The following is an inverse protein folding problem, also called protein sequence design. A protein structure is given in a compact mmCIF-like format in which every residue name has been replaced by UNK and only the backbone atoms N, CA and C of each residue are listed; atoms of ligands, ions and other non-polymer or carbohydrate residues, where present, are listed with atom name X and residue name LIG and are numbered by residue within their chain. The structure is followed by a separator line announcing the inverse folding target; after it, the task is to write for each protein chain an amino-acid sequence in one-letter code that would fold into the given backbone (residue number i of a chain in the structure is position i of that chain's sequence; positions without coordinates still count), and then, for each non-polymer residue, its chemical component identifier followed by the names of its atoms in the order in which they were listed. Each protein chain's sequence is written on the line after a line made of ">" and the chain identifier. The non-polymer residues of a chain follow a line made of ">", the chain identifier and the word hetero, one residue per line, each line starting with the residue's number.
data_IF_789476946493
#
_entry.id   IF_789476946493
#
_cell.length_a   1.000
_cell.length_b   1.000
_cell.length_c   1.000
_cell.angle_alpha   90.00
_cell.angle_beta   90.00
_cell.angle_gamma   90.00
#
_symmetry.space_group_name_H-M   'P 1'
#
loop_
_entity.id
_entity.type
_entity.pdbx_description
1 polymer ?
#
# COMPACT_ATOMS: atom_id res chain seq x y z
N UNK A 1 -16.21 -14.25 57.45
CA UNK A 1 -15.32 -13.22 56.42
C UNK A 1 -13.90 -12.91 56.54
N UNK A 2 -13.10 -13.05 55.25
CA UNK A 2 -11.53 -13.01 55.29
C UNK A 2 -10.54 -12.08 56.43
N UNK A 3 -9.91 -12.41 57.05
CA UNK A 3 -9.09 -11.60 57.27
C UNK A 3 -8.21 -11.46 56.18
N UNK A 4 -8.17 -9.92 55.93
CA UNK A 4 -7.36 -9.57 54.55
C UNK A 4 -6.07 -8.94 55.09
N UNK A 5 -5.68 -8.55 56.53
CA UNK A 5 -4.60 -8.12 56.81
C UNK A 5 -3.44 -9.34 55.60
N UNK A 6 -2.13 -8.32 55.22
CA UNK A 6 -1.36 -9.01 54.59
C UNK A 6 -0.64 -10.39 54.80
N UNK A 7 -0.74 -10.23 56.27
CA UNK A 7 0.08 -11.84 57.03
C UNK A 7 -1.02 -12.94 56.66
N UNK A 8 -2.34 -12.51 56.79
CA UNK A 8 -3.20 -13.82 56.95
C UNK A 8 -3.97 -13.69 55.38
N UNK A 9 -3.84 -13.20 54.72
CA UNK A 9 -4.22 -13.47 53.09
C UNK A 9 -3.31 -14.19 52.65
N UNK A 10 -2.15 -14.07 53.18
CA UNK A 10 -0.68 -14.90 52.32
C UNK A 10 -1.06 -16.41 53.19
N UNK A 11 -1.50 -17.08 54.47
CA UNK A 11 -1.59 -17.48 55.13
C UNK A 11 -3.02 -18.60 54.14
N UNK A 12 -4.30 -17.60 53.85
CA UNK A 12 -5.16 -17.96 53.25
C UNK A 12 -5.32 -18.40 51.62
N UNK A 13 -3.92 -17.97 51.26
CA UNK A 13 -3.49 -18.21 50.24
C UNK A 13 -2.86 -19.37 49.85
N UNK A 14 -1.91 -19.89 50.80
CA UNK A 14 -1.37 -21.34 51.01
C UNK A 14 -2.72 -22.17 51.01
N UNK A 15 -3.53 -22.04 52.17
CA UNK A 15 -4.47 -22.79 52.38
C UNK A 15 -5.17 -23.38 50.75
N UNK A 16 -5.21 -22.54 49.90
CA UNK A 16 -6.14 -22.59 49.00
C UNK A 16 -5.72 -23.59 47.96
N UNK A 17 -4.09 -22.86 47.50
CA UNK A 17 -3.27 -24.16 47.24
C UNK A 17 -3.12 -25.28 47.37
N UNK A 18 -3.33 -25.36 49.00
CA UNK A 18 -3.08 -27.17 49.16
C UNK A 18 -4.56 -27.43 48.65
N UNK A 19 -5.55 -27.12 48.69
CA UNK A 19 -7.26 -27.26 48.18
C UNK A 19 -7.26 -27.69 46.71
N UNK A 20 -6.24 -26.92 45.79
CA UNK A 20 -6.97 -27.42 44.40
C UNK A 20 -6.81 -28.34 43.83
N UNK A 21 -8.10 -28.64 42.73
CA UNK A 21 -8.38 -29.91 42.55
C UNK A 21 -8.97 -29.39 41.20
N UNK A 22 -9.11 -30.14 40.21
CA UNK A 22 -10.26 -29.65 38.74
C UNK A 22 -11.27 -29.10 39.11
N UNK A 23 -12.42 -29.70 40.22
CA UNK A 23 -13.73 -29.03 40.55
C UNK A 23 -13.58 -28.13 41.27
N UNK A 24 -12.86 -27.32 42.14
CA UNK A 24 -12.84 -25.49 42.44
C UNK A 24 -12.00 -24.89 42.09
N UNK A 25 -10.63 -25.58 40.85
CA UNK A 25 -9.84 -24.31 40.43
C UNK A 25 -10.56 -23.05 39.94
N UNK A 26 -11.86 -22.81 38.89
CA UNK A 26 -12.45 -21.84 38.68
C UNK A 26 -13.23 -21.20 39.72
N UNK A 27 -13.86 -21.85 40.68
CA UNK A 27 -14.31 -21.13 41.95
C UNK A 27 -12.97 -20.46 42.87
N UNK A 28 -11.72 -21.05 42.70
CA UNK A 28 -10.77 -20.48 43.56
C UNK A 28 -10.30 -18.78 42.89
N UNK A 29 -10.56 -19.13 41.21
CA UNK A 29 -10.00 -18.01 40.75
C UNK A 29 -10.79 -16.53 40.71
N UNK A 30 -11.97 -17.44 40.54
CA UNK A 30 -13.30 -16.44 40.48
C UNK A 30 -13.52 -15.66 41.90
N UNK A 31 -13.24 -15.96 43.31
CA UNK A 31 -13.29 -15.72 44.55
C UNK A 31 -11.80 -14.83 44.63
N UNK A 32 -10.74 -15.47 44.23
CA UNK A 32 -9.31 -14.16 44.31
C UNK A 32 -9.83 -13.08 43.14
N UNK A 33 -10.48 -13.14 41.99
CA UNK A 33 -10.36 -12.02 41.20
C UNK A 33 -11.17 -10.97 42.35
N UNK A 34 -12.99 -11.80 42.79
CA UNK A 34 -13.51 -10.97 43.57
C UNK A 34 -12.58 -10.42 44.66
N UNK A 35 -11.56 -10.91 45.48
CA UNK A 35 -11.36 -10.15 46.19
C UNK A 35 -10.06 -9.22 46.00
N UNK A 36 -9.50 -9.59 45.15
CA UNK A 36 -8.66 -8.29 43.87
C UNK A 36 -9.53 -7.19 44.21
N UNK A 37 -11.05 -7.36 43.75
CA UNK A 37 -11.33 -6.04 43.78
C UNK A 37 -11.71 -5.26 44.36
N UNK A 38 -11.46 -5.63 45.97
CA UNK A 38 -11.60 -4.94 47.43
C UNK A 38 -10.65 -4.59 48.08
N UNK A 39 -9.25 -5.22 47.14
CA UNK A 39 -7.69 -4.67 47.97
C UNK A 39 -7.27 -4.84 46.27
N UNK A 40 -6.91 -3.52 46.64
CA UNK A 40 -5.67 -3.18 45.41
C UNK A 40 -4.21 -2.84 46.06
N UNK A 41 -4.06 -3.99 46.58
CA UNK A 41 -2.36 -4.07 47.05
C UNK A 41 -1.45 -4.89 46.86
N UNK A 42 -0.55 -4.05 46.44
CA UNK A 42 0.84 -4.66 45.77
C UNK A 42 1.11 -6.41 46.09
N UNK A 43 1.05 -5.82 47.43
CA UNK A 43 1.13 -7.63 48.19
C UNK A 43 0.29 -8.64 48.01
N UNK A 44 -1.10 -8.10 47.64
CA UNK A 44 -1.92 -8.99 47.34
C UNK A 44 -1.86 -9.49 45.93
N UNK A 45 -1.58 -8.54 45.02
CA UNK A 45 -1.70 -8.85 43.69
C UNK A 45 -0.49 -9.83 43.03
N UNK A 46 0.65 -9.39 43.75
CA UNK A 46 1.64 -10.07 43.45
C UNK A 46 1.75 -11.41 44.20
N UNK A 47 0.80 -11.83 45.03
CA UNK A 47 0.70 -13.28 45.82
C UNK A 47 0.07 -13.44 44.99
N UNK A 48 -1.42 -13.48 44.91
CA UNK A 48 -2.12 -13.67 42.97
C UNK A 48 -1.42 -14.21 42.23
N UNK A 49 -0.63 -13.42 41.57
CA UNK A 49 0.04 -13.88 40.38
C UNK A 49 0.84 -15.31 40.55
N UNK A 50 1.53 -15.29 41.84
CA UNK A 50 2.43 -16.39 42.00
C UNK A 50 1.65 -17.54 42.06
N UNK A 51 0.39 -17.64 42.57
CA UNK A 51 -0.95 -18.71 42.48
C UNK A 51 -1.51 -18.98 40.91
N UNK A 52 -1.82 -18.28 40.43
CA UNK A 52 -2.15 -18.41 38.88
C UNK A 52 -0.93 -18.79 38.16
N UNK A 53 0.38 -18.91 38.66
CA UNK A 53 1.59 -19.26 37.84
C UNK A 53 1.98 -20.80 38.20
N UNK A 54 0.91 -21.57 39.30
CA UNK A 54 1.59 -22.24 39.88
C UNK A 54 0.70 -23.33 39.00
N UNK A 55 1.68 -24.90 38.78
CA UNK A 55 1.57 -25.70 37.56
C UNK A 55 0.33 -26.47 37.61
N UNK A 56 -0.22 -26.55 38.85
CA UNK A 56 -1.50 -27.13 39.14
C UNK A 56 -2.72 -26.16 38.56
N UNK A 57 -2.57 -25.03 39.04
CA UNK A 57 -3.68 -24.04 38.35
C UNK A 57 -3.51 -24.24 36.72
N UNK A 58 -2.42 -24.59 35.83
CA UNK A 58 -2.23 -24.63 34.73
C UNK A 58 -3.08 -25.94 34.18
N UNK A 59 -2.67 -26.96 34.89
CA UNK A 59 -3.14 -28.46 34.23
C UNK A 59 -5.03 -28.32 34.42
N UNK A 60 -5.07 -27.67 35.21
CA UNK A 60 -6.79 -27.45 35.45
C UNK A 60 -7.76 -26.34 34.15
N UNK A 61 -6.40 -26.13 33.09
CA UNK A 61 -7.24 -24.84 32.02
C UNK A 61 -7.33 -23.32 32.74
N UNK A 62 -7.01 -23.16 34.07
CA UNK A 62 -6.35 -21.57 34.51
C UNK A 62 -5.64 -21.15 34.04
N UNK A 63 -5.15 -20.67 32.94
CA UNK A 63 -3.79 -20.38 32.42
C UNK A 63 -3.74 -18.98 32.95
N UNK A 64 -1.82 -18.79 33.40
CA UNK A 64 -1.80 -17.54 33.93
C UNK A 64 -2.13 -16.16 33.15
N UNK A 65 -1.84 -16.90 31.14
CA UNK A 65 -2.54 -15.61 30.39
C UNK A 65 -4.12 -15.55 30.26
N UNK A 66 -4.74 -15.95 31.03
CA UNK A 66 -6.53 -15.89 31.28
C UNK A 66 -6.37 -14.92 32.18
N UNK A 67 -5.91 -15.63 33.06
CA UNK A 67 -5.92 -14.94 34.32
C UNK A 67 -5.77 -13.60 34.44
N UNK A 68 -4.71 -13.47 34.05
CA UNK A 68 -3.57 -11.94 33.66
C UNK A 68 -5.16 -10.93 33.09
N UNK A 69 -4.97 -11.70 31.66
CA UNK A 69 -6.17 -11.04 31.43
C UNK A 69 -7.42 -10.26 32.38
N UNK A 70 -8.35 -11.32 32.92
CA UNK A 70 -9.38 -11.28 33.81
C UNK A 70 -8.74 -10.03 34.70
N UNK A 71 -7.95 -10.38 35.60
CA UNK A 71 -7.46 -9.06 36.29
C UNK A 71 -6.96 -8.09 35.74
N UNK A 72 -6.35 -7.75 35.00
CA UNK A 72 -5.80 -6.75 34.14
C UNK A 72 -7.13 -5.56 34.01
N UNK A 73 -8.34 -6.31 33.12
CA UNK A 73 -9.24 -6.07 32.59
C UNK A 73 -10.18 -5.19 33.71
N UNK A 74 -9.80 -5.61 34.94
CA UNK A 74 -10.69 -5.14 35.95
C UNK A 74 -10.08 -3.79 36.73
N UNK A 75 -9.20 -3.56 36.79
CA UNK A 75 -8.06 -2.53 37.18
C UNK A 75 -7.93 -1.98 35.99
N UNK A 76 -8.78 -1.94 34.85
CA UNK A 76 -8.48 -0.68 34.30
C UNK A 76 -8.84 0.31 34.45
N UNK A 77 -8.94 1.12 35.49
CA UNK A 77 -8.61 2.46 35.64
C UNK A 77 -7.43 2.96 36.89
N UNK A 78 -6.64 1.89 37.25
CA UNK A 78 -5.29 2.13 38.36
C UNK A 78 -4.40 2.02 37.65
N UNK A 79 -3.85 3.28 37.15
CA UNK A 79 -2.06 2.90 37.05
C UNK A 79 -1.17 2.93 37.49
N UNK A 80 -1.28 2.95 39.17
CA UNK A 80 0.15 1.78 39.69
C UNK A 80 0.18 0.77 39.84
N UNK A 81 -0.51 -0.23 39.25
CA UNK A 81 -0.27 -1.41 38.44
C UNK A 81 1.05 -1.30 37.52
N UNK A 82 1.20 -0.18 36.72
CA UNK A 82 2.02 0.29 35.70
C UNK A 82 3.63 -0.41 36.36
N UNK A 83 3.69 0.62 37.56
CA UNK A 83 4.71 0.38 38.69
C UNK A 83 4.83 -1.16 39.86
N UNK A 84 4.01 -1.65 40.01
CA UNK A 84 3.62 -2.26 40.89
C UNK A 84 3.76 -3.82 40.37
N UNK A 85 2.91 -3.59 39.04
CA UNK A 85 2.81 -5.46 38.79
C UNK A 85 3.28 -5.68 37.51
N UNK A 86 3.16 -4.71 36.50
CA UNK A 86 3.53 -4.65 35.34
C UNK A 86 4.81 -4.96 34.83
N UNK A 87 5.42 -4.27 35.07
CA UNK A 87 7.23 -4.22 35.39
C UNK A 87 7.64 -4.44 35.41
N UNK A 88 7.65 -5.30 37.09
CA UNK A 88 8.12 -5.92 37.88
C UNK A 88 7.99 -7.53 37.31
N UNK A 89 6.81 -8.00 36.85
CA UNK A 89 6.20 -8.79 35.99
C UNK A 89 7.09 -9.33 34.32
N UNK A 90 7.62 -7.87 33.70
CA UNK A 90 8.23 -7.95 32.99
C UNK A 90 9.35 -8.23 32.72
N UNK A 91 9.97 -7.52 33.95
CA UNK A 91 10.98 -7.38 34.30
C UNK A 91 11.38 -9.05 34.76
N UNK A 92 10.97 -10.07 34.67
CA UNK A 92 10.88 -11.05 35.33
C UNK A 92 11.25 -12.35 34.09
N UNK A 93 11.07 -11.79 33.01
CA UNK A 93 11.27 -12.14 31.43
C UNK A 93 9.85 -13.53 31.60
N UNK A 94 8.61 -13.18 31.74
CA UNK A 94 7.57 -14.03 31.96
C UNK A 94 7.52 -14.89 30.09
N UNK A 95 6.59 -16.17 30.02
CA UNK A 95 6.57 -16.47 28.84
C UNK A 95 5.85 -15.37 27.63
N UNK A 96 5.98 -15.73 26.58
CA UNK A 96 5.64 -14.80 25.04
C UNK A 96 4.04 -14.18 24.78
N UNK A 97 3.30 -15.21 25.76
CA UNK A 97 1.96 -15.23 25.99
C UNK A 97 1.75 -13.97 26.81
N UNK A 98 2.03 -14.41 28.08
CA UNK A 98 1.46 -13.02 29.40
C UNK A 98 2.49 -11.89 28.70
N UNK A 99 3.60 -11.54 28.44
CA UNK A 99 4.20 -10.63 27.36
C UNK A 99 2.94 -9.92 26.29
N UNK A 100 2.49 -10.71 25.84
CA UNK A 100 1.25 -10.22 24.76
C UNK A 100 0.07 -9.58 25.31
N UNK A 101 -0.30 -10.52 26.66
CA UNK A 101 -1.08 -9.72 27.23
C UNK A 101 -0.71 -8.46 27.61
N UNK A 102 0.22 -8.45 28.70
CA UNK A 102 0.54 -7.09 29.27
C UNK A 102 0.88 -5.97 28.25
N UNK A 103 1.16 -6.09 26.79
CA UNK A 103 1.78 -4.89 25.81
C UNK A 103 0.11 -4.55 25.49
N UNK A 104 -1.27 -5.69 25.60
CA UNK A 104 -2.29 -5.21 25.26
C UNK A 104 -2.65 -4.23 26.43
N UNK A 105 -2.73 -4.29 27.49
CA UNK A 105 -3.16 -3.45 28.88
C UNK A 105 -2.11 -2.10 29.12
N UNK A 106 -0.83 -2.31 28.53
CA UNK A 106 -0.14 -1.14 28.66
C UNK A 106 -0.42 -0.03 27.83
N UNK A 107 -0.72 -0.74 26.15
CA UNK A 107 -1.81 -0.20 25.32
C UNK A 107 -3.44 0.86 25.49
N UNK A 108 -3.71 -0.24 26.89
CA UNK A 108 -5.02 0.50 27.55
C UNK A 108 -4.58 1.95 28.53
N UNK A 109 -3.36 1.73 29.01
CA UNK A 109 -3.01 2.78 29.83
C UNK A 109 -2.33 4.20 29.37
N UNK A 110 -1.69 4.23 28.12
CA UNK A 110 -0.97 5.40 27.54
C UNK A 110 -2.16 6.43 27.61
N UNK A 111 -3.37 6.38 27.26
CA UNK A 111 -4.68 7.24 26.90
C UNK A 111 -4.56 7.75 27.92
N UNK A 112 -4.68 6.72 29.48
CA UNK A 112 -5.16 7.29 30.67
C UNK A 112 -4.23 7.70 32.05
N UNK A 113 -2.90 7.41 31.65
CA UNK A 113 -1.68 7.50 32.37
C UNK A 113 -1.79 9.13 32.81
N UNK A 114 -1.60 9.89 34.09
CA UNK A 114 -1.53 10.97 34.25
C UNK A 114 -0.13 11.44 34.99
N UNK A 115 0.54 10.27 34.87
CA UNK A 115 2.41 10.34 35.60
C UNK A 115 3.17 10.05 34.29
N UNK A 116 4.31 11.35 33.84
CA UNK A 116 5.28 11.08 33.30
C UNK A 116 5.96 9.90 33.57
N UNK A 117 6.55 9.78 34.90
CA UNK A 117 7.02 7.83 35.36
C UNK A 117 6.33 6.85 34.37
N UNK A 118 4.89 6.85 34.87
CA UNK A 118 4.05 5.48 34.02
C UNK A 118 4.23 5.94 32.84
N UNK A 119 3.99 6.85 31.85
CA UNK A 119 4.15 6.81 30.33
C UNK A 119 5.77 6.10 30.08
N UNK A 120 7.16 6.93 30.74
CA UNK A 120 8.30 6.22 30.65
C UNK A 120 8.24 5.15 30.64
N UNK A 121 7.78 4.12 31.33
CA UNK A 121 7.52 2.69 31.94
C UNK A 121 6.80 2.19 30.69
N UNK A 122 5.59 2.51 30.68
CA UNK A 122 5.08 1.85 29.22
C UNK A 122 5.96 1.97 27.99
N UNK A 123 6.47 3.08 27.78
CA UNK A 123 7.07 3.00 26.63
C UNK A 123 8.74 2.62 26.59
N UNK A 124 9.00 2.13 27.60
CA UNK A 124 9.81 1.35 27.67
C UNK A 124 10.06 -0.15 27.64
N UNK A 125 8.72 -0.62 27.99
CA UNK A 125 8.48 -1.99 27.62
C UNK A 125 8.14 -2.18 26.16
N UNK A 126 7.61 -1.22 25.69
CA UNK A 126 6.57 -1.27 24.42
C UNK A 126 8.24 -1.08 23.37
N UNK A 127 8.67 -0.55 23.77
CA UNK A 127 10.25 -0.15 22.88
C UNK A 127 11.15 -1.44 23.20
N UNK A 128 11.25 -2.24 24.29
CA UNK A 128 11.83 -3.24 24.25
C UNK A 128 11.11 -4.78 23.31
N UNK A 129 9.23 -4.56 23.98
CA UNK A 129 8.90 -5.98 23.11
C UNK A 129 8.98 -5.51 21.63
N UNK A 130 9.27 -4.20 20.93
CA UNK A 130 9.22 -4.02 19.27
C UNK A 130 10.79 -4.83 18.81
N UNK A 131 12.17 -5.16 19.55
CA UNK A 131 13.07 -5.51 19.52
C UNK A 131 13.17 -7.00 19.46
N UNK A 132 13.05 -8.10 20.42
CA UNK A 132 12.82 -9.17 20.67
C UNK A 132 11.90 -10.51 20.22
N UNK A 133 12.20 -11.57 20.48
CA UNK A 133 12.34 -13.01 19.77
C UNK A 133 10.45 -13.11 19.94
N UNK A 134 9.69 -12.08 19.73
CA UNK A 134 8.25 -12.62 20.34
C UNK A 134 7.90 -12.10 19.44
N UNK A 135 7.14 -12.64 18.27
CA UNK A 135 6.63 -12.70 17.16
C UNK A 135 5.25 -12.52 17.44
N UNK A 136 4.11 -13.36 18.80
CA UNK A 136 3.18 -13.04 18.69
C UNK A 136 2.58 -11.94 19.93
N UNK A 137 3.58 -11.17 19.93
CA UNK A 137 3.64 -10.01 20.78
C UNK A 137 3.71 -8.68 19.76
N UNK A 138 4.58 -8.88 18.85
CA UNK A 138 4.05 -8.37 17.82
C UNK A 138 2.90 -8.48 16.87
N UNK A 139 2.66 -9.45 16.96
CA UNK A 139 1.29 -9.98 16.14
C UNK A 139 -0.06 -8.89 16.86
N UNK A 140 0.01 -9.33 18.38
CA UNK A 140 -1.43 -8.98 19.24
C UNK A 140 -0.56 -7.22 19.02
N UNK A 141 0.15 -6.50 19.17
CA UNK A 141 -0.19 -5.10 18.42
C UNK A 141 -1.10 -4.72 17.26
N UNK A 142 -1.15 -5.71 16.39
CA UNK A 142 -1.65 -5.19 15.22
C UNK A 142 -3.12 -6.07 14.51
N UNK A 143 -3.38 -7.74 15.64
CA UNK A 143 -4.69 -8.47 15.41
C UNK A 143 -6.06 -8.00 15.13
N UNK A 144 -6.36 -6.61 15.15
CA UNK A 144 -7.45 -6.25 15.25
C UNK A 144 -8.54 -5.67 14.02
N UNK A 145 -7.90 -5.34 13.40
CA UNK A 145 -8.39 -4.82 12.12
C UNK A 145 -9.35 -5.65 11.08
N UNK A 146 -9.51 -6.79 11.75
CA UNK A 146 -10.08 -7.29 10.92
C UNK A 146 -11.68 -7.79 11.36
N UNK A 147 -12.08 -7.15 12.61
CA UNK A 147 -13.56 -7.08 13.00
C UNK A 147 -13.88 -6.06 13.94
N UNK A 148 -15.48 -5.75 13.78
CA UNK A 148 -15.48 -4.53 14.43
C UNK A 148 -15.09 -4.18 15.74
N UNK A 149 -14.56 -5.02 16.47
CA UNK A 149 -14.31 -4.53 17.47
C UNK A 149 -13.05 -3.80 18.11
N UNK A 150 -13.75 -2.50 18.86
CA UNK A 150 -12.37 -1.40 19.51
C UNK A 150 -11.10 -2.37 19.93
N UNK A 151 -10.19 -2.31 19.00
CA UNK A 151 -8.54 -2.28 19.61
C UNK A 151 -8.05 -1.37 20.43
N UNK A 152 -7.22 -1.21 21.26
CA UNK A 152 -6.63 -0.32 22.17
C UNK A 152 -5.59 0.59 21.30
N UNK A 153 -5.34 0.07 20.05
CA UNK A 153 -4.20 1.50 19.20
C UNK A 153 -5.70 1.66 18.36
N UNK A 154 -6.94 0.88 17.38
CA UNK A 154 -7.55 1.76 16.60
C UNK A 154 -8.62 2.91 18.34
N UNK A 155 -8.82 2.43 19.34
CA UNK A 155 -8.81 3.40 20.17
C UNK A 155 -8.39 4.44 20.68
N UNK A 156 -6.90 4.49 20.58
CA UNK A 156 -5.49 5.32 21.10
C UNK A 156 -5.63 6.43 19.36
N UNK A 157 -6.10 5.80 18.16
CA UNK A 157 -6.14 6.79 17.25
C UNK A 157 -7.04 8.20 17.28
N UNK A 158 -8.17 7.78 17.74
CA UNK A 158 -9.31 8.48 17.66
C UNK A 158 -9.29 9.25 19.16
N UNK A 159 -8.81 8.60 19.95
CA UNK A 159 -8.97 9.41 21.51
C UNK A 159 -7.79 10.10 21.77
N UNK A 160 -6.76 9.66 21.43
CA UNK A 160 -5.77 10.66 21.59
C UNK A 160 -4.46 10.87 20.24
N UNK A 161 -4.54 11.22 19.40
CA UNK A 161 -3.96 11.58 18.24
C UNK A 161 -2.18 11.74 18.58
N UNK A 162 -1.80 12.50 19.18
CA UNK A 162 -0.37 12.73 19.87
C UNK A 162 0.33 11.49 19.75
N UNK A 163 -0.75 10.40 21.34
CA UNK A 163 0.21 9.72 21.63
C UNK A 163 0.06 8.26 20.15
N UNK A 164 -0.71 8.25 19.64
CA UNK A 164 -0.72 6.93 18.29
C UNK A 164 0.74 8.28 17.42
N UNK A 165 0.36 8.83 17.60
CA UNK A 165 1.66 9.56 16.63
C UNK A 165 3.18 9.30 16.69
N UNK A 166 2.89 9.34 18.63
CA UNK A 166 4.55 8.70 19.46
C UNK A 166 4.56 6.69 18.71
N UNK A 167 3.50 6.25 19.25
CA UNK A 167 3.43 4.60 18.96
C UNK A 167 4.23 4.50 17.58
N UNK A 168 3.45 5.27 16.37
CA UNK A 168 3.84 4.63 14.95
C UNK A 168 5.35 4.88 14.95
N UNK A 169 5.68 6.37 15.73
CA UNK A 169 7.28 6.93 15.03
C UNK A 169 8.31 6.29 16.00
N UNK A 170 8.20 5.58 17.68
CA UNK A 170 9.19 5.21 18.66
C UNK A 170 8.67 3.67 18.09
N UNK A 171 7.78 3.56 18.14
CA UNK A 171 7.76 1.77 18.37
C UNK A 171 7.46 0.99 17.12
N UNK A 172 6.46 1.30 16.07
CA UNK A 172 6.19 0.65 14.93
C UNK A 172 7.19 0.61 13.53
N UNK A 173 8.31 1.78 13.58
CA UNK A 173 9.09 1.95 12.82
C UNK A 173 10.51 1.65 13.29
N UNK A 174 10.30 1.20 14.53
CA UNK A 174 11.60 0.32 15.49
C UNK A 174 11.05 -0.99 14.50
N UNK A 175 9.78 -1.73 14.94
CA UNK A 175 9.66 -3.16 14.41
C UNK A 175 9.51 -3.36 12.93
N UNK A 176 9.70 -2.01 12.30
CA UNK A 176 10.08 -1.97 10.31
C UNK A 176 11.11 -2.42 10.23
N UNK A 177 12.40 -1.99 11.33
CA UNK A 177 13.79 -2.11 11.26
C UNK A 177 14.17 -3.53 11.32
N UNK A 178 13.27 -4.02 11.84
CA UNK A 178 13.53 -5.65 12.81
C UNK A 178 14.44 -6.20 11.61
N UNK A 179 15.74 -6.63 12.31
CA UNK A 179 16.83 -7.40 11.15
C UNK A 179 16.06 -8.87 10.81
N UNK A 180 15.55 -9.47 11.59
CA UNK A 180 15.06 -10.90 11.57
C UNK A 180 13.60 -11.44 10.94
N UNK A 181 13.19 -10.76 11.89
CA UNK A 181 11.57 -11.46 11.64
C UNK A 181 10.58 -10.90 10.36
N UNK A 182 11.05 -11.33 9.02
CA UNK A 182 9.68 -11.02 8.11
C UNK A 182 8.22 -10.61 8.70
N UNK A 183 7.47 -11.32 9.42
CA UNK A 183 6.32 -11.66 9.60
C UNK A 183 5.55 -10.35 10.40
N UNK A 184 6.88 -9.90 11.56
CA UNK A 184 6.56 -8.76 12.50
C UNK A 184 6.36 -7.66 11.40
N UNK A 185 7.61 -7.22 10.44
CA UNK A 185 7.83 -6.13 9.77
C UNK A 185 6.57 -5.66 8.47
N UNK A 186 5.95 -7.22 8.13
CA UNK A 186 4.94 -7.49 7.28
C UNK A 186 3.67 -6.74 8.00
N UNK A 187 3.39 -7.33 9.43
CA UNK A 187 2.12 -6.55 10.07
C UNK A 187 2.73 -4.85 10.12
N UNK A 188 3.14 -4.95 10.71
CA UNK A 188 3.94 -3.45 10.56
C UNK A 188 3.90 -1.96 9.36
N UNK A 189 4.38 -2.55 8.31
CA UNK A 189 4.03 -2.36 7.17
C UNK A 189 2.41 -1.96 6.90
N UNK A 190 1.83 -3.14 7.31
CA UNK A 190 0.05 -3.76 6.81
C UNK A 190 -0.46 -2.15 7.01
N UNK A 191 -0.43 -2.33 8.43
CA UNK A 191 -0.89 -1.06 9.43
C UNK A 191 -1.00 -0.03 9.32
N UNK A 192 0.55 0.41 8.66
CA UNK A 192 0.95 2.19 8.90
C UNK A 192 0.11 2.61 8.50
N UNK A 193 -0.15 4.02 8.85
CA UNK A 193 -1.38 5.06 8.40
C UNK A 193 -0.26 6.45 8.42
N UNK A 194 -0.10 6.83 7.06
CA UNK A 194 0.82 7.99 6.60
C UNK A 194 0.53 9.39 7.81
N UNK A 195 -0.77 9.69 8.07
CA UNK A 195 -1.29 10.91 8.84
C UNK A 195 -0.37 10.57 10.03
N UNK A 196 -0.03 9.57 10.94
CA UNK A 196 0.70 9.84 12.23
C UNK A 196 2.16 9.18 12.14
N UNK A 197 2.97 9.75 11.06
CA UNK A 197 4.10 9.10 11.16
C UNK A 197 4.85 10.44 10.29
N UNK A 198 6.25 10.49 10.83
CA UNK A 198 7.18 11.35 10.59
C UNK A 198 7.60 10.97 8.65
N UNK A 199 7.25 11.44 7.84
CA UNK A 199 7.27 11.44 6.40
C UNK A 199 8.31 11.24 5.64
N UNK A 200 9.81 11.64 7.06
CA UNK A 200 10.91 11.92 5.42
C UNK A 200 11.48 10.28 6.53
N UNK A 201 11.32 9.89 7.39
CA UNK A 201 11.71 8.73 7.82
C UNK A 201 10.80 7.14 7.20
N UNK A 202 9.71 7.51 6.97
CA UNK A 202 8.73 6.31 6.43
C UNK A 202 9.21 6.09 5.19
N UNK A 203 9.80 7.72 4.30
CA UNK A 203 9.89 7.29 3.09
C UNK A 203 11.68 6.64 2.95
N UNK A 204 12.43 7.05 3.97
CA UNK A 204 13.57 6.40 3.88
C UNK A 204 13.58 4.76 3.93
N UNK A 205 12.65 4.95 5.11
CA UNK A 205 12.54 3.39 5.29
C UNK A 205 12.01 2.25 4.02
N UNK A 206 10.68 3.23 3.42
CA UNK A 206 10.23 2.53 2.68
C UNK A 206 11.59 2.29 1.19
N UNK A 207 12.09 3.13 0.75
CA UNK A 207 13.35 3.14 0.29
C UNK A 207 14.43 2.26 0.18
N UNK A 208 14.78 2.07 1.47
CA UNK A 208 15.82 0.99 1.74
C UNK A 208 15.16 -0.28 1.64
N UNK A 209 13.71 -0.57 2.07
CA UNK A 209 13.05 -2.12 1.60
C UNK A 209 12.59 -2.08 0.39
N UNK A 210 12.48 -1.23 -0.62
CA UNK A 210 12.27 -1.60 -1.88
C UNK A 210 13.72 -1.62 -2.63
N UNK A 211 14.37 -0.91 -1.99
CA UNK A 211 16.03 -1.33 -2.86
C UNK A 211 16.92 -2.89 -2.07
N UNK A 212 16.10 -3.25 -1.58
CA UNK A 212 16.47 -5.17 -0.77
C UNK A 212 15.90 -5.94 -1.77
N UNK A 213 16.94 -6.77 -2.64
CA UNK A 213 16.15 -8.02 -2.95
C UNK A 213 16.39 -9.38 -2.34
N UNK A 214 15.57 -9.50 -1.09
CA UNK A 214 15.26 -11.03 -0.53
C UNK A 214 14.43 -11.70 -1.15
N UNK A 215 14.65 -12.86 -1.39
CA UNK A 215 13.60 -13.59 -1.71
C UNK A 215 11.95 -13.70 -1.25
N UNK A 216 12.36 -13.66 0.22
CA UNK A 216 11.00 -13.12 1.43
C UNK A 216 10.42 -12.32 1.33
N UNK A 217 11.36 -10.96 1.37
CA UNK A 217 10.65 -9.65 1.31
C UNK A 217 9.34 -9.59 0.46
N UNK A 218 8.90 -10.46 -0.51
CA UNK A 218 8.10 -9.63 -1.66
C UNK A 218 6.60 -8.96 -1.04
N UNK A 219 6.54 -9.36 0.18
CA UNK A 219 5.22 -8.80 0.24
C UNK A 219 5.40 -7.68 1.40
N UNK A 220 6.63 -7.30 2.11
CA UNK A 220 7.31 -5.86 2.70
C UNK A 220 7.06 -5.10 1.64
N UNK A 221 7.70 -5.04 0.31
CA UNK A 221 7.98 -3.98 -0.71
C UNK A 221 6.44 -3.54 -1.28
N UNK A 222 5.60 -4.68 -1.29
CA UNK A 222 4.33 -4.29 -2.24
C UNK A 222 3.51 -3.27 -1.13
N UNK A 223 3.53 -3.50 0.07
CA UNK A 223 3.12 -2.88 0.98
C UNK A 223 3.87 -1.32 1.16
N UNK A 224 5.21 -1.26 1.45
CA UNK A 224 6.12 0.27 1.38
C UNK A 224 5.45 0.87 -0.10
N UNK A 225 6.14 -0.07 -1.28
CA UNK A 225 5.73 1.12 -2.36
C UNK A 225 4.22 1.33 -2.66
N UNK A 226 3.41 0.60 -2.16
CA UNK A 226 1.95 1.10 -2.20
C UNK A 226 1.74 2.29 -1.04
N UNK A 227 2.38 2.40 0.23
CA UNK A 227 2.19 3.28 0.77
C UNK A 227 2.98 4.81 0.07
N UNK A 228 3.91 4.43 -0.31
CA UNK A 228 4.63 5.60 -0.79
C UNK A 228 3.87 6.31 -1.73
N UNK A 229 3.20 5.50 -2.94
CA UNK A 229 2.31 6.17 -3.87
C UNK A 229 1.04 6.76 -3.27
N UNK A 230 0.23 6.33 -1.91
CA UNK A 230 -0.45 6.84 -1.22
C UNK A 230 0.21 8.25 -0.82
N UNK A 231 1.40 8.15 -0.78
CA UNK A 231 1.78 9.10 0.00
C UNK A 231 1.96 10.55 -1.05
N UNK A 232 2.16 10.16 -2.32
CA UNK A 232 2.06 10.55 -3.65
C UNK A 232 0.89 11.32 -3.93
N UNK A 233 0.01 10.48 -3.93
CA UNK A 233 -1.77 10.71 -4.02
C UNK A 233 -1.93 11.69 -3.10
N UNK A 234 -1.65 12.27 -2.03
CA UNK A 234 -2.41 13.60 -0.88
C UNK A 234 -1.06 14.27 -0.66
N UNK A 235 0.12 14.26 -1.26
CA UNK A 235 1.07 15.33 -0.64
C UNK A 235 1.63 15.94 -2.33
N UNK A 236 1.42 17.37 -2.29
CA UNK A 236 2.53 18.50 -3.42
C UNK A 236 3.93 17.73 -3.64
N UNK A 237 3.89 17.47 -4.95
CA UNK A 237 5.39 17.33 -5.64
C UNK A 237 6.61 16.62 -5.03
N UNK A 238 6.50 16.55 -3.77
CA UNK A 238 8.07 16.55 -3.49
C UNK A 238 8.50 14.88 -3.61
N UNK A 239 7.59 14.28 -3.18
CA UNK A 239 7.23 12.32 -3.30
C UNK A 239 7.56 12.52 -4.70
N UNK A 240 7.75 12.99 -5.42
CA UNK A 240 7.47 12.38 -7.33
C UNK A 240 9.13 11.70 -6.88
N UNK A 241 10.31 12.68 -6.72
CA UNK A 241 11.76 12.18 -6.60
C UNK A 241 11.84 10.99 -6.19
N UNK A 242 11.29 10.91 -5.35
CA UNK A 242 11.42 9.51 -4.73
C UNK A 242 10.97 8.01 -5.10
N UNK A 243 9.74 8.55 -5.72
CA UNK A 243 8.85 7.50 -6.52
C UNK A 243 9.84 6.56 -7.58
N UNK A 244 10.83 8.38 -8.00
CA UNK A 244 11.85 8.12 -9.28
C UNK A 244 12.71 7.47 -9.11
N UNK A 245 13.65 8.02 -7.35
CA UNK A 245 14.68 7.35 -7.10
C UNK A 245 14.74 5.60 -7.44
N UNK A 246 13.62 4.96 -6.39
CA UNK A 246 13.08 3.86 -6.33
C UNK A 246 13.10 3.14 -7.51
N UNK A 247 12.01 3.52 -8.34
CA UNK A 247 11.98 2.90 -9.97
C UNK A 247 13.53 2.95 -10.67
N UNK A 248 14.03 4.15 -10.46
CA UNK A 248 15.36 4.05 -11.09
C UNK A 248 16.63 2.57 -10.70
N UNK A 249 16.35 2.81 -9.23
CA UNK A 249 17.09 1.98 -8.36
C UNK A 249 16.88 0.83 -8.67
N UNK A 250 15.43 0.32 -8.27
CA UNK A 250 15.16 -0.63 -8.88
C UNK A 250 15.65 -1.80 -10.65
N UNK A 251 15.35 -0.58 -11.22
CA UNK A 251 15.81 -0.54 -12.76
C UNK A 251 17.09 -1.26 -12.98
N UNK A 252 17.94 -0.33 -12.24
CA UNK A 252 19.45 -0.62 -12.37
C UNK A 252 19.94 -2.21 -11.54
N UNK A 253 19.22 -2.38 -10.73
CA UNK A 253 19.25 -4.01 -10.92
C UNK A 253 18.86 -4.87 -11.66
N UNK A 254 18.09 -4.32 -12.55
CA UNK A 254 17.76 -5.49 -13.23
C UNK A 254 18.72 -5.16 -14.84
N UNK A 255 19.47 -4.70 -15.35
CA UNK A 255 20.02 -4.03 -15.84
C UNK A 255 22.10 -5.14 -15.60
N UNK A 256 22.31 -5.25 -14.30
CA UNK A 256 23.20 -5.67 -13.30
C UNK A 256 22.90 -7.31 -13.82
N UNK A 257 21.66 -7.44 -13.68
CA UNK A 257 20.81 -9.12 -13.89
C UNK A 257 21.39 -9.45 -15.66
N UNK A 258 20.44 -8.22 -16.22
CA UNK A 258 20.78 -8.87 -17.64
C UNK A 258 22.39 -8.75 -17.76
N UNK A 259 23.14 -7.48 -17.71
CA UNK A 259 24.46 -7.96 -18.03
C UNK A 259 25.44 -9.06 -17.84
N UNK A 260 24.95 -9.87 -16.44
CA UNK A 260 25.48 -11.05 -16.14
C UNK A 260 25.19 -12.15 -16.88
N UNK A 261 23.99 -11.96 -18.16
CA UNK A 261 23.99 -13.24 -18.79
C UNK A 261 24.54 -13.78 -19.63
N UNK A 262 25.40 -14.56 -19.40
CA UNK A 262 25.82 -15.85 -20.04
C UNK A 262 25.53 -17.22 -19.16
N UNK A 263 24.25 -17.55 -19.48
CA UNK A 263 24.00 -18.71 -18.94
C UNK A 263 22.38 -19.01 -18.67
N UNK A 264 21.58 -19.44 -19.53
CA UNK A 264 20.58 -20.46 -19.82
C UNK A 264 20.44 -20.82 -18.37
N UNK A 265 19.02 -20.97 -17.45
CA UNK A 265 18.15 -21.11 -16.31
C UNK A 265 18.39 -20.72 -15.37
N UNK A 266 18.27 -19.26 -15.32
CA UNK A 266 18.08 -17.91 -13.87
C UNK A 266 16.74 -18.16 -13.63
N UNK A 267 16.06 -19.48 -13.19
CA UNK A 267 14.70 -19.40 -12.03
C UNK A 267 14.95 -18.28 -11.10
N UNK A 268 16.28 -18.11 -10.69
CA UNK A 268 16.64 -17.31 -9.85
C UNK A 268 16.42 -15.84 -9.98
N UNK A 269 16.38 -15.37 -11.27
CA UNK A 269 15.95 -14.20 -11.37
C UNK A 269 14.75 -13.78 -11.57
N UNK A 270 13.61 -14.62 -11.90
CA UNK A 270 12.10 -14.73 -11.86
C UNK A 270 11.38 -13.39 -11.38
N UNK A 271 12.08 -13.76 -9.58
CA UNK A 271 11.77 -12.92 -8.51
C UNK A 271 11.63 -11.28 -8.66
N UNK A 272 13.06 -11.19 -9.49
CA UNK A 272 12.87 -9.67 -9.68
C UNK A 272 12.10 -9.46 -11.08
N UNK A 273 12.10 -9.92 -12.22
CA UNK A 273 11.57 -9.32 -13.13
C UNK A 273 9.76 -9.72 -12.51
N UNK A 274 9.39 -10.43 -12.19
CA UNK A 274 8.17 -10.82 -11.49
C UNK A 274 7.71 -8.99 -10.46
N UNK A 275 8.55 -8.77 -9.70
CA UNK A 275 8.68 -7.69 -8.74
C UNK A 275 8.42 -6.39 -9.65
N UNK A 276 9.25 -6.26 -10.40
CA UNK A 276 9.08 -4.99 -11.44
C UNK A 276 7.98 -5.01 -12.45
N UNK A 277 7.47 -6.08 -12.41
CA UNK A 277 6.42 -6.18 -13.13
C UNK A 277 4.97 -6.03 -12.38
N UNK A 278 5.00 -6.24 -11.19
CA UNK A 278 4.14 -5.39 -10.33
C UNK A 278 4.16 -4.45 -9.73
N UNK A 279 5.26 -3.79 -9.33
CA UNK A 279 5.67 -2.72 -9.30
C UNK A 279 5.03 -1.33 -10.84
N UNK A 280 5.24 -1.93 -11.82
CA UNK A 280 4.65 -1.14 -13.03
C UNK A 280 2.95 -1.32 -12.81
N UNK A 281 2.63 -2.44 -12.87
CA UNK A 281 0.61 -2.53 -12.74
C UNK A 281 0.38 -1.49 -11.80
N UNK A 282 0.75 -1.74 -10.44
CA UNK A 282 0.44 -0.90 -9.33
C UNK A 282 0.80 0.37 -9.66
N UNK A 283 1.67 0.97 -10.37
CA UNK A 283 1.67 2.06 -10.84
C UNK A 283 0.96 2.78 -11.55
N UNK A 284 0.61 1.88 -12.47
CA UNK A 284 -0.54 2.05 -13.37
C UNK A 284 -1.94 2.33 -12.83
N UNK A 285 -2.44 1.06 -12.30
CA UNK A 285 -3.49 1.33 -11.56
C UNK A 285 -3.62 2.83 -10.71
N UNK A 286 -2.74 2.53 -9.80
CA UNK A 286 -3.19 4.31 -9.17
C UNK A 286 -2.52 5.47 -9.82
N UNK A 287 -1.88 5.42 -10.58
CA UNK A 287 -1.80 6.94 -11.98
C UNK A 287 -3.00 6.83 -12.63
N UNK A 288 -4.31 5.90 -13.04
CA UNK A 288 -5.27 5.70 -13.33
C UNK A 288 -6.30 6.66 -12.46
N UNK A 289 -6.21 6.08 -11.06
CA UNK A 289 -6.98 7.19 -10.29
C UNK A 289 -6.85 8.56 -9.54
N UNK A 290 -5.59 8.86 -10.40
CA UNK A 290 -5.04 10.40 -9.87
C UNK A 290 -5.77 11.26 -10.79
N UNK A 291 -5.50 12.94 -10.20
CA UNK A 291 -6.68 13.77 -10.92
C UNK A 291 -5.57 14.04 -12.18
N UNK A 292 -6.43 14.66 -12.79
CA UNK A 292 -5.02 14.88 -14.49
C UNK A 292 -3.97 16.34 -14.20
N UNK A 293 -3.98 16.74 -13.03
CA UNK A 293 -2.31 17.42 -12.78
C UNK A 293 -1.41 16.50 -12.22
N UNK A 294 -1.69 15.72 -11.35
CA UNK A 294 -0.92 14.60 -10.46
C UNK A 294 -0.18 13.78 -11.87
N UNK A 295 -1.26 13.33 -12.54
CA UNK A 295 -0.71 12.51 -13.84
C UNK A 295 0.38 12.99 -14.66
N UNK A 296 0.37 14.23 -15.16
CA UNK A 296 0.91 16.01 -15.46
C UNK A 296 2.54 15.10 -15.38
N UNK A 297 2.79 15.39 -13.63
CA UNK A 297 3.80 14.96 -13.43
C UNK A 297 4.54 13.36 -13.24
N UNK A 298 3.96 12.50 -13.34
CA UNK A 298 4.27 11.27 -14.37
C UNK A 298 4.65 11.13 -15.72
N UNK A 299 4.69 12.13 -16.37
CA UNK A 299 5.33 12.36 -17.70
C UNK A 299 7.18 11.93 -17.70
N UNK A 300 7.53 12.48 -16.51
CA UNK A 300 9.20 12.16 -16.76
C UNK A 300 9.68 10.98 -16.30
N UNK A 301 8.61 10.25 -15.57
CA UNK A 301 9.11 9.06 -15.39
C UNK A 301 8.84 8.26 -16.99
N UNK A 302 8.14 7.83 -17.51
CA UNK A 302 7.64 7.19 -18.72
C UNK A 302 8.89 7.16 -19.35
N UNK A 303 9.97 7.79 -20.01
CA UNK A 303 11.58 7.59 -21.15
C UNK A 303 11.94 6.81 -19.84
N UNK A 304 12.03 6.52 -18.68
CA UNK A 304 13.14 5.56 -17.89
C UNK A 304 12.11 4.74 -17.97
N UNK A 305 10.75 4.44 -17.77
CA UNK A 305 10.18 3.37 -17.77
C UNK A 305 10.41 2.27 -19.27
N UNK A 306 10.44 2.95 -20.19
CA UNK A 306 10.25 2.58 -21.62
C UNK A 306 11.78 1.97 -21.59
N UNK A 307 12.66 2.89 -20.92
CA UNK A 307 13.96 2.35 -21.33
C UNK A 307 14.81 0.36 -20.95
N UNK A 308 13.73 -0.15 -19.62
CA UNK A 308 13.78 -0.96 -19.43
C UNK A 308 12.92 -1.93 -20.03
N UNK A 309 11.50 -1.70 -20.14
CA UNK A 309 10.64 -2.54 -21.02
C UNK A 309 9.83 -2.01 -21.85
N UNK A 310 9.99 -2.28 -23.30
CA UNK A 310 9.14 -1.89 -23.91
C UNK A 310 7.71 -2.48 -23.93
N UNK A 311 7.89 -3.27 -23.63
CA UNK A 311 6.26 -4.31 -23.37
C UNK A 311 5.01 -3.30 -22.90
N UNK A 312 5.42 -2.18 -22.12
CA UNK A 312 4.91 -1.24 -21.73
C UNK A 312 4.65 -0.26 -22.06
N UNK A 313 5.03 -0.26 -23.15
CA UNK A 313 4.76 1.02 -24.63
C UNK A 313 3.30 1.35 -24.63
N UNK A 314 2.74 0.15 -25.02
CA UNK A 314 0.89 0.59 -25.30
C UNK A 314 0.29 1.13 -24.38
N UNK A 315 0.68 0.46 -22.86
CA UNK A 315 -0.19 1.09 -21.63
C UNK A 315 0.55 2.21 -21.27
N UNK A 316 1.64 2.79 -21.69
CA UNK A 316 1.74 4.01 -21.47
C UNK A 316 1.46 5.20 -22.00
N UNK A 317 1.50 4.42 -23.45
CA UNK A 317 0.98 5.23 -24.39
C UNK A 317 -0.42 5.91 -24.30
N UNK A 318 -1.32 4.90 -23.93
CA UNK A 318 -2.71 5.08 -23.86
C UNK A 318 -2.53 5.94 -22.36
N UNK A 319 -1.97 6.37 -21.30
CA UNK A 319 -1.65 6.41 -20.49
C UNK A 319 -1.48 8.71 -20.37
N UNK A 320 -0.40 8.73 -21.51
CA UNK A 320 -0.25 9.94 -21.89
C UNK A 320 -1.17 10.54 -22.40
N UNK A 321 -1.58 9.81 -23.67
CA UNK A 321 -3.38 10.32 -24.63
C UNK A 321 -3.88 10.56 -23.75
N UNK A 322 -4.36 10.05 -22.46
CA UNK A 322 -5.70 10.15 -21.39
C UNK A 322 -5.57 11.90 -20.69
N UNK A 323 -4.14 12.03 -20.69
CA UNK A 323 -3.94 13.09 -20.02
C UNK A 323 -3.13 14.43 -20.92
N UNK A 324 -2.95 14.15 -22.05
CA UNK A 324 -3.02 15.23 -23.08
C UNK A 324 -3.77 16.21 -23.13
N UNK A 325 -3.76 17.57 -22.67
CA UNK A 325 -4.51 18.85 -23.07
C UNK A 325 -4.63 19.37 -24.53
N UNK A 326 -3.85 18.90 -25.20
CA UNK A 326 -3.33 19.61 -26.54
C UNK A 326 -2.76 19.11 -27.26
N UNK A 327 -2.55 19.24 -28.54
CA UNK A 327 -2.40 18.74 -29.74
C UNK A 327 -0.90 18.08 -29.38
N UNK A 328 -0.25 19.10 -28.63
CA UNK A 328 1.05 19.21 -28.43
C UNK A 328 1.91 18.04 -27.58
N UNK A 329 0.32 17.58 -26.54
CA UNK A 329 0.89 16.96 -25.40
C UNK A 329 0.95 15.49 -26.20
N UNK A 330 0.13 15.28 -27.00
CA UNK A 330 -0.17 14.27 -27.85
C UNK A 330 1.15 13.89 -28.81
N UNK A 331 1.83 14.65 -29.39
CA UNK A 331 2.77 14.83 -29.87
C UNK A 331 4.47 14.57 -29.16
N UNK A 332 4.17 14.86 -27.96
CA UNK A 332 5.57 14.75 -27.33
C UNK A 332 5.22 13.59 -26.68
N UNK A 333 3.98 12.99 -25.99
CA UNK A 333 4.07 11.57 -25.76
C UNK A 333 4.30 10.66 -26.86
N UNK A 334 4.07 10.78 -28.35
CA UNK A 334 4.70 9.91 -29.31
C UNK A 334 6.08 10.11 -29.45
N UNK A 335 6.58 11.25 -29.21
CA UNK A 335 8.15 11.57 -29.42
C UNK A 335 8.88 10.61 -27.83
N UNK A 336 8.22 10.81 -27.10
CA UNK A 336 8.99 9.69 -26.00
C UNK A 336 8.62 8.29 -26.28
N UNK A 337 7.42 7.72 -26.88
CA UNK A 337 7.63 6.84 -27.24
C UNK A 337 8.44 6.21 -28.34
N UNK A 338 8.60 7.31 -29.17
CA UNK A 338 9.25 6.86 -30.58
C UNK A 338 11.15 6.82 -30.12
N UNK A 339 11.52 7.78 -29.02
CA UNK A 339 13.01 7.89 -28.71
C UNK A 339 13.36 6.92 -27.99
N UNK A 340 12.74 5.98 -27.71
CA UNK A 340 12.83 5.12 -26.37
C UNK A 340 12.44 3.70 -26.93
N UNK A 341 11.61 3.50 -28.19
CA UNK A 341 11.70 2.43 -28.61
C UNK A 341 12.20 1.86 -30.43
N UNK A 342 12.56 0.50 -30.69
CA UNK A 342 12.97 0.35 -32.10
C UNK A 342 11.67 1.15 -33.00
N UNK A 343 12.28 1.56 -34.19
CA UNK A 343 11.25 1.96 -35.48
C UNK A 343 10.35 0.69 -35.46
N UNK A 344 10.59 -0.70 -35.99
CA UNK A 344 8.94 -1.41 -36.17
C UNK A 344 8.67 -1.85 -34.88
N UNK A 345 9.31 -1.57 -33.87
CA UNK A 345 7.76 -1.52 -32.53
C UNK A 345 6.83 -0.59 -32.33
N UNK A 346 7.55 0.83 -32.54
CA UNK A 346 6.86 1.92 -32.47
C UNK A 346 5.96 2.13 -33.47
N UNK A 347 6.08 1.73 -34.93
CA UNK A 347 4.55 1.39 -35.56
C UNK A 347 3.72 0.77 -35.17
N UNK A 348 3.96 -0.71 -34.71
CA UNK A 348 2.79 -0.81 -34.39
C UNK A 348 2.61 -0.68 -32.77
N UNK A 349 2.97 -0.20 -31.75
CA UNK A 349 2.48 0.70 -31.28
C UNK A 349 1.53 1.91 -31.51
N UNK A 350 1.82 2.60 -32.57
CA UNK A 350 1.14 4.33 -33.01
C UNK A 350 -0.06 3.09 -33.50
N UNK A 351 -0.02 2.03 -34.09
CA UNK A 351 -1.30 1.53 -34.52
C UNK A 351 -2.32 1.39 -33.41
N UNK A 352 -2.11 0.63 -32.16
CA UNK A 352 -2.80 0.44 -31.11
C UNK A 352 -3.12 1.51 -30.26
N UNK A 353 -2.35 2.42 -30.12
CA UNK A 353 -2.87 3.71 -30.12
C UNK A 353 -3.63 4.68 -31.08
N UNK A 354 -3.78 4.33 -31.62
CA UNK A 354 -4.95 5.14 -33.24
C UNK A 354 -6.26 4.16 -32.71
N UNK A 355 -6.27 2.67 -32.59
CA UNK A 355 -7.70 2.31 -32.19
C UNK A 355 -7.92 2.26 -30.67
N UNK A 356 -6.84 3.40 -29.62
CA UNK A 356 -7.47 3.82 -28.48
C UNK A 356 -8.28 5.43 -28.83
N UNK A 357 -7.45 6.16 -29.93
CA UNK A 357 -8.25 7.45 -29.64
C UNK A 357 -9.69 7.18 -30.26
N UNK A 358 -9.91 5.68 -30.86
CA UNK A 358 -11.60 6.00 -31.29
C UNK A 358 -12.72 6.11 -30.22
N UNK A 359 -12.34 5.99 -29.09
CA UNK A 359 -12.79 5.62 -28.30
C UNK A 359 -12.45 7.14 -27.34
N UNK A 360 -13.48 7.97 -27.98
CA UNK A 360 -13.26 9.64 -27.84
C UNK A 360 -13.40 9.64 -26.02
N UNK A 361 -13.71 8.86 -25.18
CA UNK A 361 -14.21 8.92 -23.86
C UNK A 361 -12.73 8.97 -22.97
N UNK A 362 -11.48 8.09 -23.96
CA UNK A 362 -10.49 8.07 -22.84
C UNK A 362 -9.61 8.82 -23.44
N UNK A 363 -9.62 10.20 -24.21
CA UNK A 363 -9.07 11.29 -24.54
C UNK A 363 -9.66 12.33 -23.91
N UNK A 364 -9.80 13.18 -22.63
CA UNK A 364 -10.45 14.49 -22.50
C UNK A 364 -10.06 15.05 -23.63
N UNK A 365 -8.76 15.39 -24.04
CA UNK A 365 -9.07 16.68 -25.24
C UNK A 365 -9.41 16.43 -26.16
N UNK A 366 -9.50 15.15 -27.07
CA UNK A 366 -10.36 14.52 -28.30
C UNK A 366 -11.72 15.05 -28.32
N UNK A 367 -12.16 14.19 -26.58
CA UNK A 367 -13.59 14.26 -26.64
C UNK A 367 -14.28 15.82 -26.89
N UNK A 368 -13.38 16.54 -26.81
CA UNK A 368 -14.28 17.85 -26.66
C UNK A 368 -14.02 18.70 -28.28
N UNK A 369 -12.99 17.94 -29.12
CA UNK A 369 -12.95 18.43 -30.36
C UNK A 369 -14.21 18.54 -31.40
N UNK A 370 -14.97 19.10 -32.13
CA UNK A 370 -15.69 18.70 -33.14
C UNK A 370 -15.17 18.28 -34.14
N UNK A 371 -15.88 17.44 -35.32
CA UNK A 371 -15.60 17.45 -36.24
C UNK A 371 -14.56 17.76 -37.67
N UNK A 372 -14.52 19.19 -37.73
CA UNK A 372 -13.64 19.82 -38.03
C UNK A 372 -12.24 19.94 -37.29
N UNK A 373 -12.59 20.15 -36.02
CA UNK A 373 -11.25 20.33 -35.26
C UNK A 373 -10.21 19.22 -34.98
N UNK A 374 -11.25 17.84 -35.34
CA UNK A 374 -10.69 16.30 -35.03
C UNK A 374 -9.61 16.26 -36.77
N UNK A 375 -10.21 16.87 -37.78
CA UNK A 375 -10.06 16.78 -38.99
C UNK A 375 -8.76 17.51 -39.15
N UNK A 376 -8.76 18.69 -38.83
CA UNK A 376 -7.91 19.87 -38.42
C UNK A 376 -6.35 19.06 -37.46
N UNK A 377 -7.09 18.29 -36.73
CA UNK A 377 -5.55 17.94 -35.67
C UNK A 377 -5.34 16.61 -36.55
N UNK A 378 -6.11 15.85 -37.32
CA UNK A 378 -5.55 14.46 -38.13
C UNK A 378 -4.52 15.09 -39.26
N UNK A 379 -5.01 16.05 -40.13
CA UNK A 379 -4.22 17.13 -41.20
C UNK A 379 -3.09 17.43 -40.67
N UNK A 380 -3.01 17.99 -39.24
CA UNK A 380 -1.78 18.31 -38.55
C UNK A 380 -0.75 17.10 -38.27
N UNK A 381 -1.36 15.85 -37.68
CA UNK A 381 -0.14 15.00 -37.89
C UNK A 381 -0.01 14.30 -38.93
N UNK A 382 -0.16 14.39 -39.89
CA UNK A 382 -0.14 13.93 -41.20
C UNK A 382 1.03 14.43 -42.06
N UNK A 383 0.34 15.82 -42.11
CA UNK A 383 1.20 17.10 -43.05
C UNK A 383 2.43 17.56 -42.20
N UNK A 384 2.29 17.86 -41.02
CA UNK A 384 3.43 18.69 -39.97
C UNK A 384 4.11 17.97 -39.42
N UNK A 385 3.72 16.51 -39.06
CA UNK A 385 4.22 15.57 -37.91
C UNK A 385 5.02 14.10 -38.46
N UNK A 386 4.03 13.88 -40.23
CA UNK A 386 4.78 12.56 -40.75
C UNK A 386 4.39 11.44 -39.59
N UNK A 387 3.39 11.45 -39.05
CA UNK A 387 2.21 10.34 -38.39
C UNK A 387 1.30 10.14 -38.90
N UNK A 388 0.85 9.79 -39.96
CA UNK A 388 -0.21 9.01 -40.98
C UNK A 388 -0.54 7.55 -39.91
N UNK A 389 0.04 6.97 -39.47
CA UNK A 389 -0.27 6.01 -39.19
C UNK A 389 -1.03 6.08 -37.90
N UNK A 390 -0.71 7.11 -36.98
CA UNK A 390 -1.53 7.12 -35.69
C UNK A 390 -2.82 7.57 -35.99
N UNK A 391 -3.41 8.47 -36.63
CA UNK A 391 -4.37 9.09 -37.08
C UNK A 391 -5.62 7.80 -37.77
N UNK A 392 -5.06 7.12 -38.92
CA UNK A 392 -5.94 7.02 -39.55
C UNK A 392 -7.29 5.80 -39.18
N UNK A 393 -6.81 5.09 -38.56
CA UNK A 393 -8.41 4.57 -37.60
C UNK A 393 -9.17 5.54 -36.29
N UNK A 394 -8.85 6.10 -36.21
CA UNK A 394 -9.37 7.43 -35.59
C UNK A 394 -9.89 8.33 -37.00
N UNK A 395 -9.12 8.32 -38.06
CA UNK A 395 -10.43 9.16 -39.09
C UNK A 395 -11.49 8.33 -39.78
N UNK A 396 -11.34 7.08 -39.82
CA UNK A 396 -11.74 5.96 -40.42
C UNK A 396 -13.90 6.47 -39.23
N UNK A 397 -13.22 5.98 -38.18
CA UNK A 397 -14.53 5.49 -37.48
C UNK A 397 -15.56 7.43 -36.50
N UNK A 398 -14.01 7.84 -35.95
CA UNK A 398 -14.72 9.35 -35.61
C UNK A 398 -15.33 10.67 -36.25
N UNK A 399 -14.57 10.84 -38.36
CA UNK A 399 -14.17 11.55 -39.24
C UNK A 399 -14.79 11.52 -39.89
N UNK A 400 -14.47 10.66 -40.63
CA UNK A 400 -15.22 10.62 -42.24
C UNK A 400 -16.47 10.10 -42.19
N UNK A 401 -17.04 9.27 -41.33
CA UNK A 401 -18.32 8.71 -41.55
C UNK A 401 -19.43 9.96 -41.05
N UNK A 402 -18.73 10.97 -40.82
CA UNK A 402 -19.77 11.89 -40.10
C UNK A 402 -20.52 13.17 -41.13
N UNK A 403 -22.07 13.36 -40.79
CA UNK A 403 -22.55 14.08 -42.04
C UNK A 403 -21.97 15.14 -42.11
N UNK A 404 -21.69 15.84 -40.95
CA UNK A 404 -21.00 17.53 -40.95
C UNK A 404 -19.49 17.24 -41.46
N UNK A 405 -18.98 16.75 -41.81
CA UNK A 405 -17.73 16.87 -42.54
C UNK A 405 -17.30 17.79 -43.48
N UNK A 406 -16.10 18.40 -44.11
CA UNK A 406 -15.58 18.92 -44.87
C UNK A 406 -15.40 17.79 -45.39
N UNK A 407 -16.02 17.85 -47.13
CA UNK A 407 -15.96 16.96 -47.60
C UNK A 407 -14.78 16.76 -48.76
N UNK A 408 -14.28 18.02 -49.24
CA UNK A 408 -13.25 17.96 -50.06
C UNK A 408 -11.94 17.97 -48.92
N UNK A 409 -11.79 18.71 -47.91
CA UNK A 409 -10.76 18.42 -46.71
C UNK A 409 -10.24 16.62 -46.79
N UNK A 410 -11.59 16.00 -46.36
CA UNK A 410 -11.65 14.83 -46.81
C UNK A 410 -10.85 13.84 -47.90
N UNK A 411 -11.76 14.03 -48.71
CA UNK A 411 -10.65 13.73 -50.05
C UNK A 411 -9.50 13.76 -50.73
N UNK A 412 -8.93 15.00 -50.14
CA UNK A 412 -7.35 15.83 -50.00
C UNK A 412 -7.15 14.72 -49.07
N UNK A 413 -7.01 14.55 -47.99
CA UNK A 413 -6.25 13.61 -46.91
C UNK A 413 -6.51 12.53 -47.50
N UNK A 414 -6.97 11.99 -48.03
CA UNK A 414 -7.18 10.30 -48.10
C UNK A 414 -6.60 10.12 -49.59
N UNK A 415 -6.32 11.44 -50.51
CA UNK A 415 -5.42 11.43 -51.69
C UNK A 415 -4.31 11.51 -51.33
N UNK A 416 -3.84 12.17 -50.70
CA UNK A 416 -2.70 12.25 -49.88
C UNK A 416 -2.01 11.07 -49.10
N UNK A 417 -2.47 9.91 -48.09
CA UNK A 417 -2.44 9.08 -47.49
C UNK A 417 -2.26 7.49 -48.56
N UNK A 418 -3.09 7.35 -49.70
CA UNK A 418 -2.66 6.83 -50.81
C UNK A 418 -1.65 7.38 -51.73
N UNK A 419 -0.87 8.48 -51.23
CA UNK A 419 0.25 8.34 -51.96
C UNK A 419 2.03 8.02 -50.82
N UNK A 420 1.62 8.00 -49.40
CA UNK A 420 2.28 8.16 -48.56
C UNK A 420 2.85 6.78 -48.89
N UNK A 421 4.53 6.92 -48.04
CA UNK A 421 5.47 6.43 -48.29
C UNK A 421 5.78 4.83 -47.77
N UNK A 422 4.80 5.37 -46.52
CA UNK A 422 4.63 3.84 -45.60
C UNK A 422 3.50 2.94 -46.18
N UNK A 423 4.03 2.10 -46.42
CA UNK A 423 3.22 0.82 -47.26
C UNK A 423 2.15 0.41 -46.23
N UNK A 424 2.42 0.65 -45.08
CA UNK A 424 1.06 0.03 -43.98
C UNK A 424 -0.23 1.21 -44.70
N UNK A 425 -0.10 2.74 -44.20
CA UNK A 425 -0.97 3.81 -44.48
C UNK A 425 -1.61 3.22 -45.74
N UNK A 426 -0.54 3.36 -46.99
CA UNK A 426 -0.89 3.39 -48.47
C UNK A 426 -1.68 2.31 -48.23
N UNK A 427 -1.20 0.76 -48.16
CA UNK A 427 -2.56 -0.41 -48.45
C UNK A 427 -3.84 0.08 -47.23
N UNK A 428 -4.05 0.42 -46.45
CA UNK A 428 -5.01 0.56 -45.58
C UNK A 428 -6.06 2.27 -46.49
N UNK A 429 -5.20 3.00 -46.52
CA UNK A 429 -6.03 4.28 -47.48
C UNK A 429 -6.55 4.03 -48.77
N UNK A 430 -6.05 2.89 -49.61
CA UNK A 430 -6.30 2.43 -51.10
C UNK A 430 -7.67 1.50 -50.74
N UNK A 431 -8.02 0.63 -49.27
CA UNK A 431 -8.90 -0.39 -49.28
C UNK A 431 -9.67 0.48 -48.77
N UNK A 432 -9.48 1.67 -48.16
CA UNK A 432 -11.01 2.48 -47.55
C UNK A 432 -11.62 3.06 -48.76
N UNK A 433 -12.65 3.12 -48.22
CA UNK A 433 -14.16 3.64 -49.14
C UNK A 433 -14.47 4.62 -48.38
N UNK A 434 -14.92 6.08 -48.04
CA UNK A 434 -15.90 6.99 -47.00
C UNK A 434 -17.21 6.18 -48.21
N UNK A 435 -18.36 6.01 -47.18
CA UNK A 435 -20.03 5.86 -47.51
C UNK A 435 -20.57 7.64 -47.03
N UNK A 436 -20.52 8.53 -48.48
CA UNK A 436 -20.65 9.49 -48.75
C UNK A 436 -22.72 9.18 -48.69
N UNK A 437 -23.33 9.24 -48.09
CA UNK A 437 -24.56 9.10 -47.97
C UNK A 437 -25.53 11.05 -48.67
N UNK A 438 -25.62 10.66 -49.99
CA UNK A 438 -26.03 11.15 -51.22
C UNK A 438 -27.29 11.77 -50.46
N UNK A 439 -27.43 12.93 -50.11
CA UNK A 439 -28.68 13.44 -49.02
C UNK A 439 -29.83 14.35 -50.31
N UNK A 440 -29.57 13.48 -51.02
CA UNK A 440 -30.49 13.58 -52.45
C UNK A 440 -32.02 12.54 -52.80
N UNK A 441 -31.86 11.28 -51.66
CA UNK A 441 -33.47 10.93 -51.58
C UNK A 441 -33.68 11.27 -50.86
N UNK A 442 -34.13 12.59 -50.87
CA UNK A 442 -35.63 13.39 -50.60
C UNK A 442 -36.71 12.60 -51.52
N UNK A 443 -37.61 12.01 -50.88
CA UNK A 443 -38.99 11.52 -51.22
C UNK A 443 -39.31 12.55 -52.07
N UNK A 444 -39.62 12.39 -53.50
CA UNK A 444 -40.01 12.38 -54.32
C UNK A 444 -40.83 11.14 -54.78
N UNK A 445 -42.24 10.98 -54.10
CA UNK A 445 -43.24 10.08 -54.27
C UNK A 445 -44.23 10.99 -53.70
N UNK A 446 -45.35 11.20 -54.40
CA UNK A 446 -46.97 11.35 -54.71
C UNK A 446 -47.26 9.83 -54.11
#
# INVERSE_FOLDING_TARGET
>A
TFDLTPENLLKHFDLLKTRLNASNAKFISDAMLSISIKISDEIFLKSYLEIIRNEQFQKFGITANKELLRLLIQYVSDTSLITTVIKPLWDSHPHQDIRACLILILLHFIGKSHSNDDNNIIWNILEQAAYDEYLPVVENLFVSYRGYSRWPLSKLKYSSKNLFETFVNQIQFKILDHPRLLEARTYAWSYLEYEYCHTNELINKAQNLCIRFDKDGNVLWINAFQKIILFYKQRKISSLNIVIDIIKKIMSYRDDVDAKQNAINNQHDLPVYRRIQTILRNLISKINEFDNEKKIHFRSLIPIFLQFDKILAPLIGKLLLKIAQNKEDIEDALKILQDNLPEIYFERILTELSGFLQKEDYCHFIKHLSVDEKLNLAQWFIMEKNRPLFVFDFLQDSVFNQASIDREKCQNLLRYLRQSENLTVREKAINYTVAWRDDDDVDNND
#
